data_IF_979699204951
#
_entry.id   IF_979699204951
#
_cell.length_a   1.000
_cell.length_b   1.000
_cell.length_c   1.000
_cell.angle_alpha   90.00
_cell.angle_beta   90.00
_cell.angle_gamma   90.00
#
_symmetry.space_group_name_H-M   'P 1'
#
loop_
_entity.id
_entity.type
_entity.pdbx_description
1 polymer ?
#
# COMPACT_ATOMS: atom_id res chain seq x y z
N UNK A 1 3.92 0.15 12.35
CA UNK A 1 3.35 -0.60 11.08
C UNK A 1 4.04 -1.63 9.99
N UNK A 2 5.62 -1.01 10.08
CA UNK A 2 6.02 -1.79 9.32
C UNK A 2 7.20 -3.08 9.87
N UNK A 3 7.69 -2.92 10.94
CA UNK A 3 7.82 -3.92 11.71
C UNK A 3 7.00 -4.87 12.05
N UNK A 4 5.48 -4.75 12.37
CA UNK A 4 4.73 -5.57 12.95
C UNK A 4 4.03 -6.96 11.66
N UNK A 5 4.04 -5.47 10.37
CA UNK A 5 3.46 -6.20 9.31
C UNK A 5 4.73 -7.34 8.81
N UNK A 6 5.88 -6.93 9.11
CA UNK A 6 6.88 -7.98 8.78
C UNK A 6 7.13 -8.79 9.64
N UNK A 7 7.23 -8.53 10.98
CA UNK A 7 6.94 -10.01 11.92
C UNK A 7 5.98 -11.12 11.49
N UNK A 8 4.62 -10.64 11.04
CA UNK A 8 3.47 -11.16 10.92
C UNK A 8 3.52 -11.82 9.53
N UNK A 9 4.40 -11.46 9.02
CA UNK A 9 4.40 -11.46 7.43
C UNK A 9 2.96 -11.54 6.54
N UNK A 10 3.15 -10.26 6.54
CA UNK A 10 1.77 -9.87 5.85
C UNK A 10 2.49 -8.45 5.01
N UNK A 11 1.56 -8.32 4.20
CA UNK A 11 2.00 -7.59 2.96
C UNK A 11 2.07 -5.90 4.27
N UNK A 12 2.15 -4.68 3.80
CA UNK A 12 2.26 -3.80 4.20
C UNK A 12 1.68 -2.93 2.89
N UNK A 13 0.51 -1.72 3.66
CA UNK A 13 0.04 -0.76 2.90
C UNK A 13 0.36 0.43 3.58
N UNK A 14 -0.29 1.29 2.36
CA UNK A 14 0.27 3.02 2.76
C UNK A 14 -0.69 3.83 2.52
N UNK A 15 -0.66 4.70 3.36
CA UNK A 15 -1.95 5.79 2.26
C UNK A 15 -1.87 7.32 3.63
N UNK A 16 -1.67 8.05 3.02
CA UNK A 16 -1.27 9.48 3.19
C UNK A 16 -2.19 9.94 4.23
N UNK A 17 -3.46 9.20 4.57
CA UNK A 17 -4.77 10.14 5.26
C UNK A 17 -4.87 11.39 5.13
N UNK A 18 -5.11 11.98 3.98
CA UNK A 18 -4.73 13.15 3.66
C UNK A 18 -5.75 14.25 3.88
N UNK A 19 -5.32 14.89 4.77
CA UNK A 19 -6.81 16.18 4.83
C UNK A 19 -6.52 17.75 4.02
N UNK A 20 -5.50 17.79 3.51
CA UNK A 20 -4.62 18.85 2.67
C UNK A 20 -4.13 18.56 1.90
N UNK A 21 -4.51 19.17 1.19
CA UNK A 21 -3.53 19.19 -0.62
C UNK A 21 -2.39 18.48 -1.08
N UNK A 22 -1.24 19.34 0.38
CA UNK A 22 0.10 19.09 -0.26
C UNK A 22 0.61 17.77 0.56
N UNK A 23 -0.72 17.09 1.36
CA UNK A 23 -0.48 15.94 1.85
C UNK A 23 -0.57 14.81 0.75
N UNK A 24 -1.23 15.03 -0.68
CA UNK A 24 -1.91 14.10 -1.51
C UNK A 24 -0.64 13.01 -1.45
N UNK A 25 -0.39 11.99 -1.23
CA UNK A 25 0.26 10.99 -2.19
C UNK A 25 1.59 11.36 -1.20
N UNK A 26 1.73 11.70 -0.35
CA UNK A 26 2.93 11.75 0.92
C UNK A 26 3.12 9.90 1.72
N UNK A 27 2.42 9.32 1.51
CA UNK A 27 2.37 7.95 1.92
C UNK A 27 1.58 7.13 0.60
N UNK A 28 2.31 6.08 -0.08
CA UNK A 28 0.98 5.10 -0.87
C UNK A 28 1.32 3.60 -0.79
N UNK A 29 0.46 3.33 -1.70
CA UNK A 29 0.83 1.46 -1.76
C UNK A 29 1.64 1.21 -3.21
N UNK A 30 2.34 0.79 -3.23
CA UNK A 30 3.37 0.56 -4.51
C UNK A 30 3.15 -0.93 -4.60
N UNK A 31 2.43 -1.40 -5.84
CA UNK A 31 2.07 -2.61 -6.64
C UNK A 31 3.08 -3.03 -7.31
N UNK A 32 3.61 -4.11 -7.24
CA UNK A 32 4.54 -4.86 -8.21
C UNK A 32 3.82 -4.68 -9.78
N UNK A 33 2.24 -5.36 -9.65
CA UNK A 33 1.90 -5.54 -11.00
C UNK A 33 1.11 -4.64 -11.29
N UNK A 34 0.44 -4.13 -12.19
CA UNK A 34 -0.64 -3.07 -13.38
C UNK A 34 -2.03 -2.98 -11.99
N UNK A 35 -2.37 -2.38 -11.24
CA UNK A 35 -3.89 -2.58 -10.95
C UNK A 35 -4.67 -1.32 -12.13
N UNK A 36 -5.79 -2.15 -12.45
CA UNK A 36 -6.20 -1.26 -13.36
C UNK A 36 -8.16 -1.27 -13.04
N UNK A 37 -8.15 -2.24 -11.96
CA UNK A 37 -9.83 -2.60 -11.20
C UNK A 37 -9.50 -2.97 -9.39
N UNK A 38 -10.60 -2.33 -8.67
CA UNK A 38 -10.59 -2.53 -7.10
C UNK A 38 -10.14 -4.69 -7.05
N UNK A 39 -10.64 -5.28 -7.91
CA UNK A 39 -10.46 -7.01 -7.79
C UNK A 39 -8.93 -7.17 -8.02
N UNK A 40 -8.29 -6.35 -9.25
CA UNK A 40 -6.56 -6.59 -8.97
C UNK A 40 -6.40 -6.28 -8.09
N UNK A 41 -6.87 -4.39 -7.20
CA UNK A 41 -5.94 -4.70 -6.14
C UNK A 41 -6.40 -5.47 -4.80
N UNK A 42 -7.59 -6.14 -4.94
CA UNK A 42 -7.84 -6.68 -3.48
C UNK A 42 -6.97 -7.79 -3.46
N UNK A 43 -6.60 -8.62 -5.46
CA UNK A 43 -6.07 -9.73 -5.72
C UNK A 43 -4.28 -9.96 -5.16
N UNK A 44 -3.87 -8.43 -5.37
CA UNK A 44 -2.23 -8.05 -5.46
C UNK A 44 -2.01 -7.39 -4.17
N UNK A 45 -2.59 -7.42 -2.93
CA UNK A 45 -2.73 -7.28 -1.70
C UNK A 45 -2.92 -8.53 -1.15
N UNK A 46 -4.23 -9.39 -1.76
CA UNK A 46 -3.71 -10.81 -0.83
C UNK A 46 -2.53 -11.77 -1.63
N UNK A 47 -1.91 -11.67 -2.59
CA UNK A 47 -0.98 -12.06 -2.45
C UNK A 47 0.31 -11.68 -2.00
N UNK A 48 0.69 -10.44 -1.13
CA UNK A 48 1.59 -9.84 -1.05
C UNK A 48 2.29 -8.99 -2.25
N UNK A 49 2.01 -8.76 -3.07
CA UNK A 49 2.67 -7.81 -4.51
C UNK A 49 2.48 -6.74 -3.90
N UNK A 50 2.45 -6.31 -3.24
CA UNK A 50 2.58 -4.61 -2.44
C UNK A 50 3.58 -4.81 -1.30
N UNK A 51 3.48 -2.94 -1.36
CA UNK A 51 4.27 -2.70 -0.35
C UNK A 51 3.88 -0.71 0.42
N UNK A 52 3.60 -0.62 1.21
CA UNK A 52 3.45 0.84 1.82
C UNK A 52 4.59 1.54 1.42
N UNK A 53 4.80 2.31 1.26
CA UNK A 53 5.79 3.71 0.69
C UNK A 53 5.51 4.57 1.29
N UNK A 54 6.48 5.66 1.94
CA UNK A 54 6.73 7.20 1.87
C UNK A 54 7.24 7.55 1.48
N UNK A 55 6.70 8.80 0.65
CA UNK A 55 7.52 10.09 -0.33
C UNK A 55 7.23 11.49 0.27
#
# INVERSE_FOLDING_TARGET
AIHAASTLKLPSIGGSDCHIIEQVGRAVTEFINPVQTIDDMIGEIKKGNCQGAYI
#
